data_IF_952547747772
#
_entry.id   IF_952547747772
#
_cell.length_a   1.000
_cell.length_b   1.000
_cell.length_c   1.000
_cell.angle_alpha   90.00
_cell.angle_beta   90.00
_cell.angle_gamma   90.00
#
_symmetry.space_group_name_H-M   'P 1'
#
loop_
_entity.id
_entity.type
_entity.pdbx_description
1 polymer ?
#
# COMPACT_ATOMS: atom_id res chain seq x y z
N UNK A 1 -7.18 11.75 -34.88
CA UNK A 1 -7.13 13.67 -35.58
C UNK A 1 -8.26 14.27 -34.76
N UNK A 2 -7.03 14.87 -34.15
CA UNK A 2 -7.74 16.28 -33.59
C UNK A 2 -6.18 17.36 -33.09
N UNK A 3 -6.35 18.51 -33.50
CA UNK A 3 -4.96 19.21 -33.62
C UNK A 3 -4.66 20.09 -32.82
N UNK A 4 -3.52 20.16 -32.57
CA UNK A 4 -2.73 20.94 -31.74
C UNK A 4 -3.31 22.44 -31.56
N UNK A 5 -3.01 23.53 -31.04
CA UNK A 5 -3.01 24.45 -31.34
C UNK A 5 -2.70 25.54 -29.80
N UNK A 6 -1.39 25.97 -30.06
CA UNK A 6 -0.40 26.73 -29.34
C UNK A 6 -1.21 28.46 -29.65
N UNK A 7 -0.79 28.88 -28.62
CA UNK A 7 -0.92 30.55 -29.10
C UNK A 7 0.53 31.05 -29.06
N UNK A 8 1.02 31.84 -29.85
CA UNK A 8 2.31 32.24 -29.73
C UNK A 8 1.80 33.81 -29.25
N UNK A 9 2.64 34.70 -28.80
CA UNK A 9 2.45 36.26 -28.91
C UNK A 9 3.52 36.91 -27.84
N UNK A 10 4.96 37.26 -28.93
CA UNK A 10 5.88 38.19 -28.89
C UNK A 10 5.18 39.54 -28.66
N UNK A 11 5.66 40.05 -27.74
CA UNK A 11 6.04 42.06 -28.07
C UNK A 11 6.98 42.49 -27.44
N UNK A 12 7.43 43.19 -28.21
CA UNK A 12 9.46 43.76 -27.60
C UNK A 12 8.65 45.16 -27.35
N UNK A 13 9.01 46.04 -26.86
CA UNK A 13 8.63 47.40 -26.25
C UNK A 13 10.00 48.02 -27.01
N UNK A 14 9.26 49.06 -27.58
CA UNK A 14 10.18 50.25 -28.58
C UNK A 14 10.94 51.27 -27.71
N UNK A 15 12.08 51.50 -27.95
CA UNK A 15 12.92 52.78 -27.50
C UNK A 15 12.56 53.70 -28.20
N UNK A 16 13.02 54.75 -27.21
CA UNK A 16 12.69 55.92 -27.63
C UNK A 16 13.59 57.15 -27.21
N UNK A 17 14.22 57.40 -28.45
CA UNK A 17 15.20 58.64 -28.29
C UNK A 17 14.70 60.34 -28.40
N UNK A 18 15.32 60.58 -27.09
CA UNK A 18 14.75 61.71 -26.85
C UNK A 18 16.19 62.67 -26.54
N UNK A 19 16.75 63.63 -27.24
CA UNK A 19 17.70 64.59 -27.65
C UNK A 19 17.93 65.00 -26.32
N UNK A 20 19.60 65.66 -26.49
CA UNK A 20 20.30 66.35 -25.53
C UNK A 20 19.94 67.79 -25.74
N UNK A 21 19.75 69.17 -24.96
CA UNK A 21 20.19 69.67 -24.78
C UNK A 21 20.87 70.57 -23.52
N UNK A 22 22.15 71.17 -23.52
CA UNK A 22 23.15 72.03 -23.19
C UNK A 22 22.50 73.35 -23.07
N UNK A 23 22.44 74.03 -21.58
CA UNK A 23 23.32 75.35 -21.88
C UNK A 23 24.57 75.29 -20.92
N UNK A 24 25.56 76.37 -20.39
CA UNK A 24 26.23 76.63 -20.28
C UNK A 24 26.48 77.61 -19.24
N UNK A 25 27.52 77.59 -17.97
CA UNK A 25 27.43 77.82 -16.47
C UNK A 25 27.69 79.34 -15.73
N UNK A 26 27.26 79.42 -14.88
CA UNK A 26 27.29 80.75 -13.94
C UNK A 26 27.58 80.37 -12.92
N UNK A 27 28.99 80.92 -12.20
CA UNK A 27 29.41 80.55 -11.35
C UNK A 27 28.86 80.64 -9.95
N UNK A 28 30.01 80.65 -8.84
CA UNK A 28 29.66 80.51 -7.88
C UNK A 28 28.93 81.14 -6.60
N UNK A 29 28.13 81.12 -5.80
CA UNK A 29 27.65 82.43 -4.62
C UNK A 29 27.94 81.44 -3.75
N UNK A 30 28.88 81.64 -2.66
CA UNK A 30 29.03 81.17 -1.41
C UNK A 30 27.37 81.83 -0.65
N UNK A 31 27.32 80.93 -0.42
CA UNK A 31 25.96 80.91 0.78
C UNK A 31 26.46 79.86 1.83
N UNK A 32 27.17 80.92 3.06
CA UNK A 32 27.35 80.47 4.03
C UNK A 32 26.21 79.84 4.87
N UNK A 33 26.03 78.65 4.71
CA UNK A 33 25.05 77.68 5.02
C UNK A 33 25.53 77.16 6.65
N UNK A 34 24.30 77.56 7.48
CA UNK A 34 24.19 76.80 8.82
C UNK A 34 24.95 75.30 8.70
N UNK A 35 25.62 74.91 9.28
CA UNK A 35 25.43 73.62 9.98
C UNK A 35 24.21 73.29 10.62
N UNK A 36 23.03 72.98 10.33
CA UNK A 36 22.07 72.45 11.02
C UNK A 36 22.25 70.91 11.82
N UNK A 37 22.78 71.54 13.04
CA UNK A 37 23.05 70.02 14.17
C UNK A 37 21.66 69.12 13.77
N UNK A 38 22.11 68.13 13.22
CA UNK A 38 21.73 66.59 12.90
C UNK A 38 21.83 65.91 14.29
N UNK A 39 20.29 66.18 14.79
CA UNK A 39 19.65 65.59 16.71
C UNK A 39 20.00 64.30 15.61
N UNK A 40 20.62 63.63 16.66
CA UNK A 40 20.82 61.92 16.67
C UNK A 40 19.19 61.74 16.97
N UNK A 41 18.20 61.31 16.76
CA UNK A 41 17.05 60.57 16.46
C UNK A 41 17.37 59.57 16.84
N UNK A 42 17.12 58.84 18.38
CA UNK A 42 16.83 58.02 18.88
C UNK A 42 17.02 57.02 17.86
N UNK A 43 17.40 55.81 17.26
CA UNK A 43 17.24 54.69 16.23
C UNK A 43 17.32 53.67 17.23
N UNK A 44 16.94 53.89 18.25
CA UNK A 44 16.65 52.58 19.19
C UNK A 44 15.34 51.89 19.02
N UNK A 45 14.13 52.96 18.81
CA UNK A 45 13.04 51.97 18.91
C UNK A 45 12.70 51.65 17.37
N UNK A 46 13.06 51.96 16.69
CA UNK A 46 13.25 51.39 15.00
C UNK A 46 14.13 49.97 15.48
N UNK A 47 14.80 49.25 16.08
CA UNK A 47 15.57 48.21 16.69
C UNK A 47 14.90 47.11 17.11
N UNK A 48 14.07 47.84 17.84
CA UNK A 48 13.15 47.08 18.55
C UNK A 48 11.98 46.45 17.89
N UNK A 49 11.12 47.20 17.32
CA UNK A 49 10.02 46.95 16.22
C UNK A 49 10.56 45.78 15.33
N UNK A 50 11.96 46.01 14.33
CA UNK A 50 12.23 45.04 13.78
C UNK A 50 12.69 43.45 14.42
N UNK A 51 13.51 44.01 15.86
CA UNK A 51 13.17 42.38 16.34
C UNK A 51 12.53 41.76 16.86
N UNK A 52 11.27 42.78 17.40
CA UNK A 52 9.76 41.83 17.34
C UNK A 52 8.83 41.43 16.10
N UNK A 53 8.86 41.95 15.26
CA UNK A 53 8.72 41.67 13.81
C UNK A 53 9.33 39.90 13.39
N UNK A 54 10.68 40.14 13.49
CA UNK A 54 11.66 39.25 12.84
C UNK A 54 11.55 37.37 14.01
N UNK A 55 10.95 38.24 15.74
CA UNK A 55 10.47 36.87 16.33
C UNK A 55 9.31 36.47 15.89
N UNK A 56 8.22 37.44 15.59
CA UNK A 56 6.90 36.51 15.05
C UNK A 56 6.86 36.39 13.80
N UNK A 57 7.54 36.57 12.75
CA UNK A 57 7.95 35.49 11.77
C UNK A 57 8.60 34.28 11.98
N UNK A 58 9.57 33.90 13.13
CA UNK A 58 10.04 32.79 13.58
C UNK A 58 9.14 31.74 14.05
N UNK A 59 8.14 32.30 15.24
CA UNK A 59 7.14 31.80 15.69
C UNK A 59 6.12 31.65 14.91
N UNK A 60 5.89 31.78 13.70
CA UNK A 60 4.91 31.75 12.95
C UNK A 60 5.24 30.57 11.68
N UNK A 61 6.64 30.89 11.56
CA UNK A 61 7.33 29.69 10.83
C UNK A 61 7.18 28.43 11.51
N UNK A 62 7.47 28.36 12.93
CA UNK A 62 7.61 26.77 13.74
C UNK A 62 6.22 26.37 13.75
N UNK A 63 5.20 27.45 14.03
CA UNK A 63 3.72 27.07 14.10
C UNK A 63 3.22 26.14 12.88
N UNK A 64 3.70 27.08 11.86
CA UNK A 64 3.33 25.78 10.55
C UNK A 64 3.60 24.92 9.97
N UNK A 65 5.48 24.04 10.08
CA UNK A 65 5.56 23.63 10.29
C UNK A 65 5.05 22.07 11.37
N UNK A 66 4.88 22.61 12.62
CA UNK A 66 4.46 21.97 13.51
C UNK A 66 2.82 21.41 12.72
N UNK A 67 1.98 22.29 12.08
CA UNK A 67 0.56 22.03 12.11
C UNK A 67 0.54 20.88 10.12
N UNK A 68 1.80 21.46 10.01
CA UNK A 68 2.08 20.09 8.56
C UNK A 68 2.65 18.77 8.68
N UNK A 69 3.40 18.86 9.81
CA UNK A 69 3.28 17.06 10.78
C UNK A 69 2.46 16.98 10.90
N UNK A 70 1.75 17.96 11.74
CA UNK A 70 0.60 16.83 12.42
C UNK A 70 -0.56 16.34 10.96
N UNK A 71 -0.86 17.28 9.97
CA UNK A 71 -1.47 17.03 8.75
C UNK A 71 -0.78 15.83 8.49
N UNK A 72 0.55 15.19 7.92
CA UNK A 72 0.97 14.22 7.35
C UNK A 72 1.03 13.25 8.65
N UNK A 73 0.93 13.09 9.35
CA UNK A 73 0.69 12.64 10.54
C UNK A 73 -1.04 11.60 10.41
N UNK A 74 -1.79 12.25 10.30
CA UNK A 74 -2.98 12.20 10.51
C UNK A 74 -3.49 11.55 9.14
N UNK A 75 -2.82 12.11 7.60
CA UNK A 75 -2.64 10.97 6.96
C UNK A 75 -2.25 9.74 6.63
N UNK A 76 -1.30 9.77 7.32
CA UNK A 76 -0.23 9.08 7.13
C UNK A 76 -1.24 7.53 7.91
N UNK A 77 -2.03 7.49 9.15
CA UNK A 77 -2.91 6.98 10.00
C UNK A 77 -4.23 6.85 9.01
N UNK A 78 -4.83 7.80 8.25
CA UNK A 78 -6.36 7.28 7.84
C UNK A 78 -5.63 6.39 6.61
N UNK A 79 -4.58 6.48 5.90
CA UNK A 79 -3.60 5.67 5.01
C UNK A 79 -3.79 3.91 5.53
N UNK A 80 -3.28 4.32 6.49
CA UNK A 80 -2.99 2.99 7.47
C UNK A 80 -4.29 2.06 7.63
N UNK A 81 -5.46 2.76 8.18
CA UNK A 81 -6.45 2.31 9.10
C UNK A 81 -7.43 1.90 7.66
N UNK A 82 -7.35 2.56 6.19
CA UNK A 82 -7.74 2.16 4.69
C UNK A 82 -7.44 0.96 4.53
N UNK A 83 -6.07 1.16 4.57
CA UNK A 83 -5.42 -0.36 4.23
C UNK A 83 -5.94 -1.23 4.68
N UNK A 84 -5.63 -1.25 6.22
CA UNK A 84 -6.03 -2.21 6.75
C UNK A 84 -7.88 -2.57 7.10
N UNK A 85 -8.67 -1.95 6.41
CA UNK A 85 -9.96 -1.96 6.33
C UNK A 85 -9.86 -2.72 5.33
N UNK A 86 -9.78 -2.56 3.86
CA UNK A 86 -9.47 -2.84 2.69
C UNK A 86 -9.06 -4.44 2.81
N UNK A 87 -8.16 -4.86 3.50
CA UNK A 87 -7.17 -5.88 3.52
C UNK A 87 -7.99 -7.00 4.32
N UNK A 88 -8.73 -6.15 5.27
CA UNK A 88 -10.29 -7.63 6.50
C UNK A 88 -10.96 -7.43 5.39
N UNK A 89 -11.72 -6.56 4.67
CA UNK A 89 -12.58 -7.02 4.09
C UNK A 89 -12.61 -7.49 2.38
N UNK A 90 -11.19 -7.94 2.22
CA UNK A 90 -10.71 -8.81 0.95
C UNK A 90 -10.71 -10.08 1.46
N UNK A 91 -10.17 -10.34 2.80
CA UNK A 91 -10.07 -11.20 3.59
C UNK A 91 -11.73 -12.37 3.86
N UNK A 92 -12.46 -11.45 4.17
CA UNK A 92 -14.20 -11.53 4.20
C UNK A 92 -14.81 -12.14 2.97
N UNK A 93 -14.23 -11.31 1.89
CA UNK A 93 -14.86 -11.61 0.71
C UNK A 93 -14.42 -13.37 0.08
N UNK A 94 -13.11 -13.25 0.51
CA UNK A 94 -12.77 -14.46 0.46
C UNK A 94 -13.40 -15.52 0.87
N UNK A 95 -12.93 -15.78 2.27
CA UNK A 95 -14.15 -16.66 3.12
C UNK A 95 -15.20 -16.88 2.51
N UNK A 96 -16.25 -15.42 2.52
CA UNK A 96 -17.55 -16.02 1.86
C UNK A 96 -17.65 -16.42 1.11
N UNK A 97 -16.28 -15.79 -0.50
CA UNK A 97 -16.69 -16.85 -1.53
C UNK A 97 -16.55 -18.14 -1.44
N UNK A 98 -15.58 -18.50 -0.90
CA UNK A 98 -15.46 -20.11 -0.44
C UNK A 98 -16.46 -20.99 0.24
N UNK A 99 -17.08 -20.29 0.98
CA UNK A 99 -18.42 -20.83 1.77
C UNK A 99 -20.13 -21.01 0.85
N UNK A 100 -19.66 -19.83 -0.54
CA UNK A 100 -20.70 -20.22 -1.34
C UNK A 100 -20.65 -21.09 -2.20
N UNK A 101 -19.57 -21.07 -2.64
CA UNK A 101 -18.80 -22.07 -3.51
C UNK A 101 -18.83 -23.38 -3.04
N UNK A 102 -18.41 -23.52 -1.85
CA UNK A 102 -18.94 -25.15 -1.27
C UNK A 102 -20.10 -25.69 -1.27
N UNK A 103 -21.44 -24.59 -0.94
CA UNK A 103 -22.17 -24.71 -1.04
C UNK A 103 -23.08 -24.77 -2.43
N UNK A 104 -22.33 -24.45 -3.65
CA UNK A 104 -23.36 -24.59 -4.68
C UNK A 104 -23.59 -25.48 -5.13
N UNK A 105 -25.07 -26.23 -6.21
CA UNK A 105 -25.51 -27.36 -6.34
C UNK A 105 -24.80 -27.68 -7.52
N UNK A 106 -23.66 -27.26 -8.13
CA UNK A 106 -22.88 -27.68 -9.47
C UNK A 106 -21.11 -27.97 -8.45
N UNK A 107 -21.18 -28.20 -7.22
CA UNK A 107 -19.76 -28.47 -6.37
C UNK A 107 -19.94 -30.28 -6.72
N UNK A 108 -18.78 -30.76 -7.03
CA UNK A 108 -18.69 -32.08 -6.66
C UNK A 108 -17.89 -32.28 -5.08
N UNK A 109 -18.64 -33.01 -4.37
CA UNK A 109 -17.97 -33.05 -3.29
C UNK A 109 -17.63 -34.83 -3.00
N UNK A 110 -16.95 -34.43 -2.48
CA UNK A 110 -15.89 -35.76 -2.28
C UNK A 110 -15.94 -36.05 -0.70
N UNK A 111 -16.34 -36.83 0.17
CA UNK A 111 -16.43 -36.99 1.32
C UNK A 111 -15.00 -37.81 1.43
N UNK A 112 -14.17 -37.54 2.47
CA UNK A 112 -13.81 -38.29 3.62
C UNK A 112 -13.62 -38.22 5.03
N UNK A 113 -12.83 -38.86 6.05
CA UNK A 113 -13.28 -39.53 7.45
C UNK A 113 -13.32 -38.26 7.66
N UNK A 114 -12.32 -37.10 7.45
CA UNK A 114 -12.66 -35.72 8.40
C UNK A 114 -13.05 -34.69 7.68
N UNK A 115 -13.67 -34.84 6.91
CA UNK A 115 -13.99 -33.51 6.17
C UNK A 115 -14.75 -34.15 4.61
N UNK A 116 -14.31 -32.69 3.57
CA UNK A 116 -14.73 -33.11 2.22
C UNK A 116 -13.60 -32.45 1.43
N UNK A 117 -13.19 -32.50 0.54
CA UNK A 117 -12.87 -32.31 -0.47
C UNK A 117 -14.40 -31.80 -2.11
N UNK A 118 -14.15 -30.76 -2.00
CA UNK A 118 -15.07 -29.75 -2.49
C UNK A 118 -14.96 -29.11 -4.51
N UNK A 119 -14.91 -29.77 -5.43
CA UNK A 119 -14.29 -29.28 -6.51
C UNK A 119 -15.65 -28.52 -7.38
N UNK A 120 -15.41 -27.36 -7.37
CA UNK A 120 -15.91 -26.39 -8.74
C UNK A 120 -15.75 -25.77 -9.64
N UNK A 121 -15.49 -26.51 -11.27
CA UNK A 121 -14.74 -25.80 -12.04
C UNK A 121 -13.57 -25.94 -12.18
N UNK A 122 -12.38 -25.47 -12.29
CA UNK A 122 -10.76 -25.60 -11.90
C UNK A 122 -10.46 -25.36 -10.05
N UNK A 123 -12.06 -25.24 -9.32
CA UNK A 123 -11.45 -24.88 -8.00
C UNK A 123 -11.20 -25.87 -7.52
N UNK A 124 -10.73 -26.40 -6.54
CA UNK A 124 -10.21 -27.31 -5.20
C UNK A 124 -10.49 -26.73 -4.15
N UNK A 125 -11.14 -27.16 -2.98
CA UNK A 125 -11.24 -26.07 -1.71
C UNK A 125 -11.66 -27.90 -0.38
N UNK A 126 -10.68 -27.80 0.57
CA UNK A 126 -10.32 -28.93 1.65
C UNK A 126 -11.22 -28.20 2.51
N UNK A 127 -12.26 -28.79 3.24
CA UNK A 127 -12.85 -28.34 4.46
C UNK A 127 -12.73 -29.75 5.23
N UNK A 128 -11.91 -29.46 6.24
CA UNK A 128 -11.50 -30.64 7.22
C UNK A 128 -11.71 -30.25 8.71
N UNK A 129 -12.35 -31.07 9.57
CA UNK A 129 -12.78 -31.16 10.86
C UNK A 129 -12.18 -32.02 11.71
N UNK A 130 -12.03 -31.94 12.98
CA UNK A 130 -11.54 -32.91 14.18
C UNK A 130 -9.69 -33.17 13.64
N UNK A 131 -9.37 -32.23 13.00
CA UNK A 131 -7.55 -32.39 13.07
C UNK A 131 -7.40 -32.34 14.54
N UNK A 132 -6.09 -32.71 14.91
CA UNK A 132 -5.51 -32.72 16.05
C UNK A 132 -4.58 -31.76 15.76
N UNK A 133 -3.49 -30.48 16.61
CA UNK A 133 -2.99 -30.06 16.55
C UNK A 133 -1.69 -31.17 16.30
N UNK A 134 -1.20 -30.77 15.10
CA UNK A 134 0.17 -31.51 14.73
C UNK A 134 1.67 -31.38 16.09
N UNK A 135 2.22 -32.49 15.97
CA UNK A 135 3.72 -32.58 16.69
C UNK A 135 4.54 -30.62 16.53
N UNK A 136 5.09 -30.76 17.69
CA UNK A 136 5.83 -29.08 17.58
C UNK A 136 6.88 -29.62 16.20
N UNK A 137 6.84 -28.33 15.87
CA UNK A 137 7.54 -27.92 14.59
C UNK A 137 7.33 -28.98 13.62
N UNK A 138 5.95 -29.14 13.52
CA UNK A 138 5.45 -29.93 12.17
C UNK A 138 3.91 -29.16 11.76
N UNK A 139 3.39 -29.52 10.80
CA UNK A 139 2.52 -28.85 10.04
C UNK A 139 1.47 -30.22 9.12
N UNK A 140 0.63 -29.48 8.72
CA UNK A 140 -0.33 -30.41 7.62
C UNK A 140 0.01 -29.84 6.28
N UNK A 141 0.25 -30.30 5.60
CA UNK A 141 0.73 -30.50 4.25
C UNK A 141 -0.31 -31.02 2.93
N UNK A 142 -0.85 -30.15 2.09
CA UNK A 142 -1.72 -30.98 1.19
C UNK A 142 -0.65 -31.25 -0.24
N UNK A 143 -1.22 -32.07 -0.94
CA UNK A 143 -0.79 -32.33 -1.90
C UNK A 143 -1.50 -32.65 -3.29
N UNK A 144 -0.84 -32.84 -4.15
CA UNK A 144 -2.32 -32.96 -5.91
C UNK A 144 -1.07 -33.83 -6.41
N UNK A 145 -2.07 -34.56 -7.07
CA UNK A 145 -1.26 -35.54 -8.23
C UNK A 145 -2.44 -34.70 -9.63
N UNK A 146 -1.10 -34.94 -10.33
CA UNK A 146 -1.85 -34.46 -12.00
C UNK A 146 -2.40 -35.71 -12.63
N UNK A 147 -3.03 -35.50 -13.34
CA UNK A 147 -3.69 -36.76 -14.46
C UNK A 147 -2.68 -36.83 -15.04
N UNK A 148 -2.30 -38.87 -15.14
CA UNK A 148 -1.11 -39.21 -15.69
C UNK A 148 0.26 -39.39 -14.98
N UNK A 149 0.24 -38.41 -13.78
CA UNK A 149 1.53 -38.54 -13.18
C UNK A 149 1.63 -39.44 -12.59
N UNK A 150 2.89 -40.13 -11.61
CA UNK A 150 3.01 -40.66 -10.45
C UNK A 150 3.16 -39.88 -9.53
N UNK A 151 4.05 -38.87 -9.22
CA UNK A 151 3.73 -37.84 -8.56
C UNK A 151 3.41 -36.52 -7.73
N UNK A 152 3.39 -36.72 -6.48
CA UNK A 152 2.80 -36.03 -5.53
C UNK A 152 3.21 -34.06 -5.95
N UNK A 153 2.70 -33.16 -5.89
CA UNK A 153 3.02 -31.89 -6.09
C UNK A 153 2.75 -31.14 -5.01
N UNK A 154 3.70 -30.52 -4.15
CA UNK A 154 3.75 -29.86 -2.93
C UNK A 154 2.52 -28.37 -3.33
N UNK A 155 1.79 -28.51 -2.51
CA UNK A 155 0.47 -27.39 -2.31
C UNK A 155 0.84 -27.08 -0.67
N UNK A 156 -0.20 -25.80 -0.33
CA UNK A 156 -0.02 -25.21 0.46
C UNK A 156 0.04 -25.95 2.49
N UNK A 157 0.69 -25.37 3.13
CA UNK A 157 0.75 -25.62 4.30
C UNK A 157 -0.23 -24.83 5.54
N UNK A 158 -0.72 -26.03 5.97
CA UNK A 158 -1.79 -25.46 6.84
C UNK A 158 -1.83 -25.42 8.41
N UNK A 159 -2.47 -24.95 9.60
CA UNK A 159 -2.41 -25.68 11.02
C UNK A 159 -4.17 -25.48 10.83
N UNK A 160 -4.94 -26.36 11.86
CA UNK A 160 -6.05 -26.19 12.54
C UNK A 160 -6.13 -25.30 13.23
N UNK A 161 -7.81 -24.61 13.63
CA UNK A 161 -7.77 -23.57 14.49
C UNK A 161 -8.06 -24.72 15.77
N UNK A 162 -8.10 -23.89 16.67
CA UNK A 162 -8.28 -24.34 17.94
C UNK A 162 -9.35 -25.39 18.25
N UNK A 163 -10.68 -25.41 17.42
CA UNK A 163 -11.46 -26.14 17.20
C UNK A 163 -10.94 -27.62 16.23
N UNK A 164 -9.64 -27.64 15.56
CA UNK A 164 -9.65 -28.60 14.77
C UNK A 164 -9.96 -28.45 13.70
N UNK A 165 -10.66 -27.14 13.20
CA UNK A 165 -11.04 -26.88 12.09
C UNK A 165 -10.21 -26.39 10.76
N UNK A 166 -10.09 -26.84 9.37
CA UNK A 166 -9.00 -25.98 8.53
C UNK A 166 -10.11 -25.91 7.53
N UNK A 167 -10.09 -25.03 6.40
CA UNK A 167 -10.38 -24.77 5.24
C UNK A 167 -9.20 -24.14 4.47
N UNK A 168 -8.62 -25.15 3.19
CA UNK A 168 -7.70 -24.59 2.52
C UNK A 168 -8.17 -24.95 1.07
N UNK A 169 -8.17 -23.59 0.44
CA UNK A 169 -8.11 -23.79 -0.87
C UNK A 169 -6.82 -23.54 -1.26
N UNK A 170 -7.01 -25.09 -2.78
CA UNK A 170 -5.68 -25.73 -3.47
C UNK A 170 -5.16 -24.71 -4.49
N UNK A 171 -4.53 -23.87 -4.48
CA UNK A 171 -3.74 -23.42 -6.35
C UNK A 171 -3.76 -24.76 -6.99
N UNK A 172 -4.68 -25.84 -7.59
CA UNK A 172 -4.44 -26.65 -8.31
C UNK A 172 -5.58 -26.51 -9.03
N UNK A 173 -5.69 -26.85 -10.40
CA UNK A 173 -6.72 -27.09 -11.60
C UNK A 173 -7.10 -28.76 -11.04
N UNK A 174 -8.49 -28.48 -10.77
CA UNK A 174 -9.39 -29.64 -10.53
C UNK A 174 -9.33 -30.40 -11.62
N UNK A 175 -9.48 -29.63 -13.00
CA UNK A 175 -9.75 -30.69 -14.11
C UNK A 175 -8.36 -31.66 -14.68
N UNK A 176 -7.36 -31.39 -14.09
CA UNK A 176 -5.79 -31.49 -14.31
C UNK A 176 -5.52 -32.74 -12.92
N UNK A 177 -6.42 -32.53 -12.17
CA UNK A 177 -6.15 -32.93 -10.78
C UNK A 177 -6.27 -34.08 -10.54
N UNK A 178 -5.67 -35.73 -9.84
CA UNK A 178 -6.44 -36.61 -10.35
C UNK A 178 -6.60 -36.93 -8.54
N UNK A 179 -5.81 -36.49 -7.75
CA UNK A 179 -5.76 -36.78 -6.67
C UNK A 179 -5.88 -35.86 -5.45
N UNK A 180 -5.82 -35.84 -4.25
CA UNK A 180 -5.35 -34.74 -3.21
C UNK A 180 -4.88 -35.49 -2.07
N UNK A 181 -4.24 -35.39 -1.42
CA UNK A 181 -3.72 -35.85 -0.22
C UNK A 181 -3.32 -34.96 0.89
N UNK A 182 -3.72 -35.27 2.18
CA UNK A 182 -2.96 -34.32 3.09
C UNK A 182 -1.77 -35.51 4.18
N UNK A 183 -0.57 -34.77 4.23
CA UNK A 183 0.22 -35.60 4.97
C UNK A 183 0.84 -34.37 6.37
N UNK A 184 1.38 -35.18 7.56
CA UNK A 184 2.09 -34.01 8.79
C UNK A 184 3.71 -34.02 7.88
N UNK A 185 4.25 -32.72 7.86
CA UNK A 185 5.51 -32.50 7.60
C UNK A 185 6.12 -31.73 8.52
N UNK A 186 7.54 -31.38 8.50
CA UNK A 186 7.96 -30.25 9.12
C UNK A 186 7.44 -29.24 8.70
N UNK A 187 7.61 -28.39 9.71
CA UNK A 187 7.68 -26.74 9.49
C UNK A 187 8.07 -26.25 8.29
N UNK A 188 7.56 -25.33 7.86
CA UNK A 188 8.03 -25.35 6.02
C UNK A 188 7.38 -25.77 5.35
N UNK A 189 7.25 -27.28 5.59
CA UNK A 189 6.87 -28.12 4.25
C UNK A 189 7.59 -28.84 3.67
N UNK A 190 7.37 -29.91 2.54
CA UNK A 190 8.29 -30.73 2.21
C UNK A 190 8.14 -30.68 0.43
N UNK A 191 9.36 -31.15 0.09
CA UNK A 191 8.86 -30.80 -1.87
C UNK A 191 8.53 -32.99 -2.07
N UNK A 192 8.60 -33.41 -1.58
CA UNK A 192 7.92 -34.81 -1.72
C UNK A 192 7.21 -35.21 -0.52
N UNK A 193 6.01 -35.64 -0.38
CA UNK A 193 5.69 -36.63 1.14
C UNK A 193 6.77 -37.24 1.83
N UNK A 194 6.91 -36.99 2.93
CA UNK A 194 7.61 -37.63 4.34
C UNK A 194 6.92 -38.14 5.53
N UNK A 195 5.58 -38.23 5.23
CA UNK A 195 4.94 -39.19 5.81
C UNK A 195 3.93 -39.65 5.24
N UNK A 196 3.10 -41.08 5.81
CA UNK A 196 2.00 -41.46 5.19
C UNK A 196 1.06 -40.43 5.24
N UNK A 197 0.38 -40.26 3.83
CA UNK A 197 -1.09 -40.05 4.23
C UNK A 197 -2.09 -40.05 5.23
N UNK A 198 -2.66 -39.07 5.89
CA UNK A 198 -3.69 -39.08 6.69
C UNK A 198 -5.25 -39.32 5.64
N UNK A 199 -5.00 -38.60 4.75
CA UNK A 199 -6.38 -38.45 3.80
C UNK A 199 -5.98 -38.37 2.65
N UNK A 200 -6.33 -39.33 1.74
CA UNK A 200 -6.40 -39.36 0.37
C UNK A 200 -7.73 -39.54 -0.36
N UNK A 201 -7.98 -38.81 -1.34
CA UNK A 201 -9.07 -38.68 -2.37
C UNK A 201 -8.43 -38.70 -3.63
N UNK A 202 -8.88 -39.64 -4.16
CA UNK A 202 -8.94 -39.90 -6.37
C UNK A 202 -10.31 -39.12 -6.63
N UNK A 203 -10.22 -38.04 -7.49
CA UNK A 203 -11.20 -37.87 -8.65
C UNK A 203 -11.56 -38.60 -9.39
N UNK A 204 -12.76 -39.18 -9.76
CA UNK A 204 -13.16 -39.82 -10.56
C UNK A 204 -12.80 -39.01 -12.09
N UNK A 205 -12.49 -39.55 -13.29
CA UNK A 205 -11.99 -38.66 -14.37
C UNK A 205 -13.53 -38.35 -14.86
N UNK A 206 -13.72 -37.14 -15.03
CA UNK A 206 -14.60 -36.55 -15.47
C UNK A 206 -14.88 -36.51 -17.13
#
# INVERSE_FOLDING_TARGET
>A
MQRRREPRCSQEPQVHNGKATTPSPEGPRYARGKIARVKHAAVWPAYLVGAVCVAIALLSSIANISLIGQLKQQQREVANLTERSTSLARSLTEERTTLFDMLDSHAHHYAIGNGEVVTRGSRIDLALHELSEPPRGQVYQVWTRAIGSTKMSPQPTFLPDARGVALVVVPADAHATSEVAVTIEPEGGSKEPTTKPLISVAFDSQ
#
